data_IF_154571376623
#
_entry.id   IF_154571376623
#
_cell.length_a   1.000
_cell.length_b   1.000
_cell.length_c   1.000
_cell.angle_alpha   90.00
_cell.angle_beta   90.00
_cell.angle_gamma   90.00
#
_symmetry.space_group_name_H-M   'P 1'
#
loop_
_entity.id
_entity.type
_entity.pdbx_description
1 polymer ?
#
# COMPACT_ATOMS: atom_id res chain seq x y z
N UNK A 1 -20.49 7.34 18.90
CA UNK A 1 -19.23 7.45 17.98
C UNK A 1 -19.05 8.89 17.84
N UNK A 2 -17.92 9.68 17.73
CA UNK A 2 -17.82 10.76 17.06
C UNK A 2 -17.91 10.72 15.53
N UNK A 3 -17.46 9.97 15.00
CA UNK A 3 -17.69 10.00 13.49
C UNK A 3 -19.10 9.24 13.16
N UNK A 4 -20.10 9.38 11.99
CA UNK A 4 -20.89 9.05 11.60
C UNK A 4 -20.69 7.50 10.95
N UNK A 5 -21.62 6.73 10.64
CA UNK A 5 -21.57 5.78 10.25
C UNK A 5 -20.77 4.99 9.03
N UNK A 6 -20.88 6.39 7.83
CA UNK A 6 -20.43 5.95 7.00
C UNK A 6 -18.94 6.18 6.66
N UNK A 7 -18.79 7.49 7.54
CA UNK A 7 -17.32 7.66 7.47
C UNK A 7 -16.12 6.67 8.93
N UNK A 8 -17.17 5.84 9.42
CA UNK A 8 -16.44 5.23 10.23
C UNK A 8 -15.98 3.60 9.97
N UNK A 9 -17.21 3.42 8.84
CA UNK A 9 -16.87 2.28 7.92
C UNK A 9 -15.76 2.77 6.78
N UNK A 10 -15.65 3.57 6.32
CA UNK A 10 -14.70 3.72 5.58
C UNK A 10 -13.32 3.93 6.08
N UNK A 11 -13.33 4.41 7.21
CA UNK A 11 -11.94 4.44 7.72
C UNK A 11 -11.72 2.94 8.64
N UNK A 12 -12.56 2.23 8.83
CA UNK A 12 -12.57 0.79 8.88
C UNK A 12 -11.97 -0.45 7.55
N UNK A 13 -12.19 0.57 6.63
CA UNK A 13 -12.11 -0.27 5.23
C UNK A 13 -10.29 -0.04 5.02
N UNK A 14 -10.43 0.83 5.46
CA UNK A 14 -8.39 1.70 5.08
C UNK A 14 -7.58 0.95 6.19
N UNK A 15 -8.10 1.21 7.55
CA UNK A 15 -7.39 0.15 7.93
C UNK A 15 -7.33 -1.27 8.40
N UNK A 16 -8.08 -1.79 7.80
CA UNK A 16 -8.39 -3.40 7.18
C UNK A 16 -7.63 -3.77 6.76
N UNK A 17 -7.34 -3.05 5.39
CA UNK A 17 -6.24 -3.05 4.11
C UNK A 17 -4.63 -3.06 4.93
N UNK A 18 -4.71 -1.48 5.99
CA UNK A 18 -3.26 -1.44 6.73
C UNK A 18 -2.96 -2.56 7.39
N UNK A 19 -3.38 -3.66 8.48
CA UNK A 19 -3.70 -4.55 8.95
C UNK A 19 -3.68 -5.98 7.96
N UNK A 20 -3.67 -5.85 7.12
CA UNK A 20 -4.30 -7.14 6.39
C UNK A 20 -5.27 -8.11 6.63
N UNK A 21 -6.27 -7.99 7.27
CA UNK A 21 -7.94 -8.15 7.78
C UNK A 21 -8.54 -8.62 5.93
N UNK A 22 -8.48 -9.82 5.92
CA UNK A 22 -9.69 -10.35 4.63
C UNK A 22 -11.00 -10.38 5.18
N UNK A 23 -11.23 -11.03 6.00
CA UNK A 23 -12.64 -10.94 6.30
C UNK A 23 -13.03 -9.35 7.51
N UNK A 24 -12.04 -8.63 7.84
CA UNK A 24 -12.46 -7.58 8.61
C UNK A 24 -12.75 -6.33 6.66
N UNK A 25 -12.43 -6.74 5.83
CA UNK A 25 -12.44 -6.07 4.99
C UNK A 25 -13.73 -5.96 4.12
N UNK A 26 -14.57 -7.24 4.36
CA UNK A 26 -15.61 -8.05 3.59
C UNK A 26 -16.50 -7.14 3.89
N UNK A 27 -16.13 -7.53 5.74
CA UNK A 27 -17.15 -6.50 6.62
C UNK A 27 -17.70 -5.59 6.17
N UNK A 28 -17.02 -4.42 6.74
CA UNK A 28 -16.21 -3.03 6.35
C UNK A 28 -16.93 -2.11 5.31
N UNK A 29 -16.92 -3.08 4.19
CA UNK A 29 -16.80 -2.69 2.88
C UNK A 29 -18.83 -3.02 2.74
N UNK A 30 -19.07 -4.41 2.95
CA UNK A 30 -20.47 -4.57 3.04
C UNK A 30 -21.32 -3.25 3.28
N UNK A 31 -20.62 -2.84 5.34
CA UNK A 31 -21.20 -1.75 6.19
C UNK A 31 -21.65 -0.56 5.50
N UNK A 32 -20.48 -0.14 4.63
CA UNK A 32 -20.13 1.01 3.95
C UNK A 32 -21.08 1.41 3.38
N UNK A 33 -21.52 0.34 2.32
CA UNK A 33 -22.74 0.16 1.53
C UNK A 33 -24.12 0.24 1.81
N UNK A 34 -24.12 -0.20 3.03
CA UNK A 34 -25.03 -0.27 3.75
C UNK A 34 -25.27 1.28 4.26
N UNK A 35 -24.38 2.30 4.52
CA UNK A 35 -24.61 3.21 5.43
C UNK A 35 -24.53 4.27 3.79
N UNK A 36 -24.67 3.94 2.80
CA UNK A 36 -24.71 5.14 1.33
C UNK A 36 -23.39 4.97 1.36
N UNK A 37 -22.30 4.69 1.29
CA UNK A 37 -21.41 5.20 0.90
C UNK A 37 -21.13 4.63 -0.89
N UNK A 38 -20.59 5.42 -1.15
CA UNK A 38 -20.49 5.38 -3.09
C UNK A 38 -19.12 4.75 -3.02
N UNK A 39 -19.36 3.78 -4.33
CA UNK A 39 -18.12 2.96 -4.79
C UNK A 39 -16.88 4.02 -4.74
N UNK A 40 -16.93 5.00 -5.26
CA UNK A 40 -15.78 5.74 -5.37
C UNK A 40 -15.09 6.49 -3.72
N UNK A 41 -16.04 6.07 -2.65
CA UNK A 41 -15.19 6.52 -1.57
C UNK A 41 -14.93 5.18 -1.07
N UNK A 42 -15.57 3.78 -1.34
CA UNK A 42 -14.61 2.87 -0.80
C UNK A 42 -13.66 2.55 -1.53
N UNK A 43 -13.48 3.08 -3.14
CA UNK A 43 -12.15 2.86 -3.82
C UNK A 43 -11.12 4.23 -3.33
N UNK A 44 -11.57 5.05 -2.65
CA UNK A 44 -10.57 5.88 -2.25
C UNK A 44 -10.01 5.16 -0.85
N UNK A 45 -11.29 4.83 0.09
CA UNK A 45 -10.40 4.25 1.10
C UNK A 45 -9.36 3.13 1.18
N UNK A 46 -9.68 2.20 -0.21
CA UNK A 46 -9.19 1.28 -0.56
C UNK A 46 -7.68 1.45 -0.66
N UNK A 47 -7.77 2.60 -1.89
CA UNK A 47 -6.17 2.99 -2.27
C UNK A 47 -5.33 3.79 -1.30
N UNK A 48 -6.13 4.20 0.10
CA UNK A 48 -5.54 5.02 1.14
C UNK A 48 -4.56 3.69 1.69
N UNK A 49 -5.56 2.77 2.16
CA UNK A 49 -5.42 1.98 3.25
C UNK A 49 -4.09 0.80 2.50
N UNK A 50 -3.76 0.84 0.82
CA UNK A 50 -2.79 0.35 -0.19
C UNK A 50 -1.60 0.86 0.11
N UNK A 51 -1.55 2.06 0.11
CA UNK A 51 -0.62 3.17 0.52
C UNK A 51 0.06 2.72 1.62
N UNK A 52 -0.64 3.09 3.00
CA UNK A 52 -0.34 3.10 4.04
C UNK A 52 0.42 1.52 3.84
N UNK A 53 -0.27 0.77 3.70
CA UNK A 53 0.48 -0.84 3.69
C UNK A 53 1.81 -1.17 3.15
N UNK A 54 1.76 -0.45 1.93
CA UNK A 54 3.18 -0.51 0.79
C UNK A 54 4.36 -0.07 1.56
N UNK A 55 4.16 1.42 2.13
CA UNK A 55 5.13 2.04 2.98
C UNK A 55 5.38 1.08 4.49
N UNK A 56 4.51 0.30 5.19
CA UNK A 56 4.93 -0.17 6.31
C UNK A 56 5.63 -1.57 6.02
N UNK A 57 5.23 -1.98 4.90
CA UNK A 57 6.25 -3.33 4.13
C UNK A 57 7.42 -2.87 3.69
N UNK A 58 7.28 -1.87 3.18
CA UNK A 58 8.96 -0.81 2.90
C UNK A 58 9.57 -1.35 4.42
N UNK A 59 9.21 -0.59 4.80
CA UNK A 59 10.26 -0.16 6.44
C UNK A 59 10.37 -1.78 7.07
N UNK A 60 9.32 -2.31 6.83
CA UNK A 60 9.78 -3.99 7.76
C UNK A 60 10.48 -4.73 6.54
N UNK A 61 10.62 -4.59 5.57
CA UNK A 61 11.70 -5.09 4.52
C UNK A 61 13.24 -4.26 4.47
N UNK A 62 13.27 -3.28 4.74
CA UNK A 62 14.67 -2.79 5.21
C UNK A 62 15.15 -2.80 6.45
N UNK A 63 14.24 -2.93 6.94
CA UNK A 63 14.94 -3.48 8.37
C UNK A 63 15.01 -4.93 8.44
N UNK A 64 14.60 -5.79 7.87
CA UNK A 64 15.18 -7.13 7.76
C UNK A 64 16.32 -7.26 6.91
N UNK A 65 16.21 -6.49 5.95
CA UNK A 65 17.55 -7.17 5.10
C UNK A 65 18.20 -6.22 6.11
N UNK A 66 18.24 -5.15 6.80
CA UNK A 66 19.73 -5.07 7.58
C UNK A 66 20.35 -5.88 8.58
N UNK A 67 19.06 -6.69 9.30
CA UNK A 67 19.37 -7.87 10.29
C UNK A 67 20.13 -9.06 9.22
N UNK A 68 20.25 -9.38 7.81
CA UNK A 68 20.75 -10.03 7.03
C UNK A 68 22.12 -9.21 6.64
N UNK A 69 22.33 -8.36 7.13
CA UNK A 69 23.63 -7.52 6.49
C UNK A 69 23.90 -7.30 4.85
N UNK A 70 22.75 -7.30 4.48
CA UNK A 70 22.44 -7.14 2.64
C UNK A 70 22.12 -5.54 2.74
N UNK A 71 23.17 -4.94 1.53
CA UNK A 71 22.35 -3.48 1.45
C UNK A 71 21.06 -3.60 0.70
N UNK A 72 20.30 -2.87 1.18
CA UNK A 72 18.69 -2.44 0.77
C UNK A 72 18.87 -2.14 -0.66
N UNK A 73 18.33 -2.93 -1.75
CA UNK A 73 18.19 -3.14 -3.25
C UNK A 73 16.79 -2.06 -3.23
N UNK A 74 17.12 -0.75 -3.86
CA UNK A 74 16.35 0.33 -4.07
C UNK A 74 15.83 -0.25 -5.22
N UNK A 75 14.46 0.04 -5.30
CA UNK A 75 13.47 -0.33 -6.53
C UNK A 75 13.06 1.15 -7.12
N UNK A 76 14.60 1.37 -7.97
CA UNK A 76 14.02 2.42 -8.07
C UNK A 76 15.72 2.99 -9.37
N UNK A 77 16.60 1.92 -9.63
CA UNK A 77 17.24 1.87 -10.78
C UNK A 77 16.43 1.50 -12.24
N UNK A 78 16.02 2.79 -12.47
CA UNK A 78 16.19 2.52 -14.07
C UNK A 78 17.34 2.08 -14.82
N UNK A 79 18.37 1.09 -14.67
CA UNK A 79 19.23 0.93 -15.64
C UNK A 79 19.60 1.59 -16.70
N UNK A 80 19.54 2.41 -17.08
CA UNK A 80 20.64 3.19 -18.38
C UNK A 80 21.73 2.44 -18.77
N UNK A 81 21.96 0.59 -18.35
CA UNK A 81 23.20 -0.02 -19.14
C UNK A 81 23.17 0.79 -20.45
N UNK A 82 24.22 1.99 -20.65
CA UNK A 82 24.93 1.82 -21.90
C UNK A 82 26.25 0.92 -21.65
N UNK A 83 26.12 -0.47 -22.53
CA UNK A 83 27.39 -1.22 -22.27
C UNK A 83 28.09 -0.84 -23.43
N UNK A 84 29.15 -0.69 -23.03
CA UNK A 84 30.64 -0.17 -23.89
C UNK A 84 30.90 -1.46 -24.06
N UNK A 85 30.46 -2.03 -25.31
CA UNK A 85 31.86 -2.99 -25.59
C UNK A 85 31.65 -3.13 -27.05
N UNK A 86 32.31 -2.01 -27.69
CA UNK A 86 32.31 -2.38 -29.18
C UNK A 86 32.97 -0.89 -30.14
N UNK A 87 34.02 -0.35 -29.34
CA UNK A 87 34.88 0.47 -30.53
C UNK A 87 33.90 1.72 -30.91
N UNK A 88 35.40 2.61 -30.42
CA UNK A 88 35.58 3.87 -30.27
C UNK A 88 34.21 4.97 -30.42
N UNK A 89 34.56 5.80 -29.18
CA UNK A 89 33.19 6.94 -28.89
C UNK A 89 33.53 8.14 -30.19
N UNK A 90 32.25 9.45 -29.92
CA UNK A 90 32.34 10.14 -30.48
C UNK A 90 31.05 10.90 -29.73
#
# INVERSE_FOLDING_TARGET
>A
MVFDEKLTELIAIGASIGANCQPCLDYHVNKAKDHGASEQEISAAINIGKTVRKGAAFKMDEHAAALQGKPSANPGSTGNVCDCSGGSCC
#
